data_IF_316214580302
#
_entry.id   IF_316214580302
#
_cell.length_a   1.000
_cell.length_b   1.000
_cell.length_c   1.000
_cell.angle_alpha   90.00
_cell.angle_beta   90.00
_cell.angle_gamma   90.00
#
_symmetry.space_group_name_H-M   'P 1'
#
loop_
_entity.id
_entity.type
_entity.pdbx_description
1 polymer ?
#
# COMPACT_ATOMS: atom_id res chain seq x y z
N UNK A 1 7.25 28.04 -38.75
CA UNK A 1 5.99 27.16 -39.43
C UNK A 1 6.36 25.96 -38.45
N UNK A 2 7.28 24.89 -38.36
CA UNK A 2 6.89 23.87 -37.31
C UNK A 2 7.13 24.21 -35.86
N UNK A 3 6.95 25.28 -35.58
CA UNK A 3 6.57 25.49 -33.86
C UNK A 3 4.84 26.01 -34.11
N UNK A 4 4.50 26.58 -35.48
CA UNK A 4 2.94 26.79 -35.05
C UNK A 4 2.28 25.30 -35.39
N UNK A 5 2.83 24.39 -35.74
CA UNK A 5 2.10 23.11 -36.36
C UNK A 5 1.79 22.33 -35.16
N UNK A 6 3.23 22.43 -34.01
CA UNK A 6 2.90 21.79 -33.33
C UNK A 6 2.19 22.23 -32.01
N UNK A 7 1.86 23.78 -31.86
CA UNK A 7 0.74 24.66 -30.95
C UNK A 7 -0.17 24.09 -31.38
N UNK A 8 -1.10 23.58 -32.65
CA UNK A 8 -1.97 23.47 -32.92
C UNK A 8 -2.46 22.26 -33.20
N UNK A 9 -1.23 21.40 -33.06
CA UNK A 9 -1.53 19.88 -32.60
C UNK A 9 -1.90 19.84 -31.23
N UNK A 10 -1.28 20.22 -30.37
CA UNK A 10 -1.11 20.64 -28.87
C UNK A 10 -3.06 20.68 -28.75
N UNK A 11 -3.47 21.90 -28.88
CA UNK A 11 -4.59 22.80 -29.07
C UNK A 11 -5.80 21.70 -29.21
N UNK A 12 -5.57 20.86 -30.27
CA UNK A 12 -6.31 19.63 -30.62
C UNK A 12 -6.64 18.40 -29.29
N UNK A 13 -5.39 18.37 -29.65
CA UNK A 13 -5.59 16.98 -28.31
C UNK A 13 -5.95 17.41 -26.79
N UNK A 14 -5.65 18.59 -26.31
CA UNK A 14 -6.40 19.32 -25.24
C UNK A 14 -8.25 18.98 -25.23
N UNK A 15 -8.35 19.37 -27.04
CA UNK A 15 -9.47 20.01 -26.69
C UNK A 15 -10.63 18.73 -27.56
N UNK A 16 -9.78 17.68 -27.55
CA UNK A 16 -10.40 16.36 -28.39
C UNK A 16 -10.44 15.39 -27.41
N UNK A 17 -9.51 15.14 -26.44
CA UNK A 17 -9.83 13.99 -25.00
C UNK A 17 -11.00 14.40 -23.82
N UNK A 18 -11.68 15.11 -24.31
CA UNK A 18 -13.11 14.62 -23.06
C UNK A 18 -13.52 13.43 -23.62
N UNK A 19 -12.82 12.25 -23.51
CA UNK A 19 -13.52 11.20 -23.43
C UNK A 19 -14.14 11.44 -22.35
N UNK A 20 -15.51 11.28 -21.88
CA UNK A 20 -16.40 11.13 -20.67
C UNK A 20 -16.07 9.72 -20.55
N UNK A 21 -15.09 9.52 -19.78
CA UNK A 21 -14.56 8.41 -18.70
C UNK A 21 -15.94 8.62 -17.55
N UNK A 22 -16.88 7.29 -17.97
CA UNK A 22 -18.06 7.37 -17.30
C UNK A 22 -17.28 7.25 -15.52
N UNK A 23 -17.78 8.24 -14.91
CA UNK A 23 -17.33 8.77 -13.38
C UNK A 23 -17.76 7.65 -12.70
N UNK A 24 -17.19 6.31 -12.16
CA UNK A 24 -17.38 5.22 -11.66
C UNK A 24 -18.13 5.91 -10.22
N UNK A 25 -19.33 5.16 -9.76
CA UNK A 25 -19.82 6.35 -8.91
C UNK A 25 -19.56 5.68 -7.10
N UNK A 26 -19.26 6.41 -6.81
CA UNK A 26 -18.27 6.21 -4.90
C UNK A 26 -19.17 4.58 -4.38
N UNK A 27 -20.32 4.24 -4.47
CA UNK A 27 -21.74 3.51 -4.42
C UNK A 27 -21.71 2.72 -5.23
N UNK A 28 -22.08 1.61 -5.46
CA UNK A 28 -22.43 0.62 -6.09
C UNK A 28 -24.08 0.38 -5.80
N UNK A 29 -24.88 0.10 -6.99
CA UNK A 29 -26.48 0.02 -6.97
C UNK A 29 -26.80 -0.61 -5.42
N UNK A 30 -26.11 -2.13 -5.30
CA UNK A 30 -26.37 -3.13 -4.04
C UNK A 30 -26.08 -2.40 -2.73
N UNK A 31 -24.39 -1.24 -2.61
CA UNK A 31 -23.90 -0.78 -1.40
C UNK A 31 -25.71 0.19 -0.69
N UNK A 32 -26.20 0.90 -2.30
CA UNK A 32 -27.01 1.70 -2.09
C UNK A 32 -28.48 1.56 -1.13
N UNK A 33 -28.55 -0.04 -1.42
CA UNK A 33 -30.02 -0.71 -0.77
C UNK A 33 -29.71 -0.90 0.19
N UNK A 34 -28.61 -0.67 1.32
CA UNK A 34 -28.39 -1.00 2.77
C UNK A 34 -28.32 0.40 3.63
N UNK A 35 -28.90 1.82 2.57
CA UNK A 35 -28.29 2.64 3.11
C UNK A 35 -29.88 3.52 2.98
N UNK A 36 -31.00 2.96 3.06
CA UNK A 36 -32.24 3.59 3.01
C UNK A 36 -32.46 4.84 4.53
N UNK A 37 -32.56 5.81 3.90
CA UNK A 37 -33.13 6.91 5.50
C UNK A 37 -31.40 6.85 6.09
N UNK A 38 -30.49 6.59 5.39
CA UNK A 38 -29.29 6.58 6.01
C UNK A 38 -28.55 8.25 5.77
N UNK A 39 -27.41 8.96 6.61
CA UNK A 39 -26.49 9.75 6.05
C UNK A 39 -25.78 9.47 4.69
N UNK A 40 -25.57 10.52 4.25
CA UNK A 40 -24.60 10.49 2.94
C UNK A 40 -23.37 9.74 3.73
N UNK A 41 -23.11 8.90 3.09
CA UNK A 41 -21.65 8.00 3.08
C UNK A 41 -20.36 8.87 2.45
N UNK A 42 -19.63 9.33 3.39
CA UNK A 42 -18.43 10.47 2.78
C UNK A 42 -17.05 9.57 2.71
N UNK A 43 -16.79 7.93 3.45
CA UNK A 43 -15.76 7.39 3.21
C UNK A 43 -16.28 5.92 3.57
N UNK A 44 -15.51 4.82 3.18
CA UNK A 44 -15.74 3.87 2.54
C UNK A 44 -14.40 2.82 2.91
N UNK A 45 -14.58 2.16 3.94
CA UNK A 45 -13.80 0.74 4.63
C UNK A 45 -14.00 -0.34 4.29
N UNK A 46 -13.26 -1.47 3.98
CA UNK A 46 -13.55 -2.42 3.73
C UNK A 46 -12.44 -3.57 4.63
N UNK A 47 -13.00 -4.48 5.56
CA UNK A 47 -12.04 -5.00 5.90
C UNK A 47 -11.80 -6.65 5.22
N UNK A 48 -10.68 -7.22 5.13
CA UNK A 48 -11.16 -8.51 5.03
C UNK A 48 -11.12 -9.51 5.89
N UNK A 49 -11.66 -10.53 6.56
CA UNK A 49 -11.47 -11.03 7.71
C UNK A 49 -10.78 -12.13 7.50
N UNK A 50 -10.30 -12.77 8.36
CA UNK A 50 -9.70 -13.86 8.16
C UNK A 50 -10.14 -14.95 9.55
N UNK A 51 -9.85 -15.86 9.69
CA UNK A 51 -10.07 -17.06 10.73
C UNK A 51 -8.99 -18.10 10.70
N UNK A 52 -8.23 -18.00 12.08
CA UNK A 52 -7.23 -18.93 12.26
C UNK A 52 -8.00 -20.15 12.63
N UNK A 53 -7.14 -21.18 12.02
CA UNK A 53 -7.84 -23.07 12.36
C UNK A 53 -6.28 -23.39 13.41
N UNK A 54 -6.80 -24.07 14.44
CA UNK A 54 -5.37 -24.84 15.03
C UNK A 54 -5.03 -26.15 14.09
N UNK A 55 -3.82 -26.22 13.59
CA UNK A 55 -2.80 -26.71 12.79
C UNK A 55 -2.82 -26.44 11.10
N UNK A 56 -3.53 -25.39 10.62
CA UNK A 56 -3.92 -25.17 9.18
C UNK A 56 -3.10 -23.85 9.13
N UNK A 57 -2.16 -23.70 8.21
CA UNK A 57 -1.79 -22.69 7.34
C UNK A 57 -2.38 -22.73 6.11
N UNK A 58 -2.37 -21.81 5.49
CA UNK A 58 -2.50 -20.00 5.44
C UNK A 58 -4.03 -19.99 6.10
N UNK A 59 -4.35 -19.04 6.82
CA UNK A 59 -5.48 -18.73 7.82
C UNK A 59 -6.64 -18.62 6.42
N UNK A 60 -8.06 -19.14 7.07
CA UNK A 60 -9.31 -19.25 6.39
C UNK A 60 -9.54 -17.87 5.73
N UNK A 61 -9.79 -17.00 4.82
CA UNK A 61 -10.67 -15.83 4.25
C UNK A 61 -12.17 -16.30 4.32
N UNK A 62 -12.69 -15.81 5.47
CA UNK A 62 -13.92 -15.78 5.61
C UNK A 62 -14.75 -14.36 4.75
N UNK A 63 -14.10 -13.38 4.93
CA UNK A 63 -14.73 -12.41 3.45
C UNK A 63 -14.30 -10.63 3.30
N UNK A 64 -15.25 -10.43 3.03
CA UNK A 64 -14.70 -8.49 2.98
C UNK A 64 -16.27 -8.07 3.43
N UNK A 65 -15.70 -7.11 4.76
CA UNK A 65 -16.98 -6.23 5.41
C UNK A 65 -16.81 -5.08 4.87
N UNK A 66 -17.70 -4.03 4.13
CA UNK A 66 -17.19 -3.29 3.23
C UNK A 66 -18.48 -2.02 4.19
N UNK A 67 -17.88 -1.21 4.73
CA UNK A 67 -18.53 -0.06 5.75
C UNK A 67 -18.87 1.41 4.94
N UNK A 68 -19.77 1.86 4.44
CA UNK A 68 -19.99 2.94 4.67
C UNK A 68 -20.18 4.32 5.72
N UNK A 69 -19.42 5.34 6.00
CA UNK A 69 -19.30 6.06 6.89
C UNK A 69 -19.92 7.68 7.16
N UNK A 70 -20.14 7.79 7.55
CA UNK A 70 -20.73 9.04 8.13
C UNK A 70 -20.43 10.37 8.36
N UNK A 71 -19.99 10.60 7.75
CA UNK A 71 -18.32 11.87 8.30
C UNK A 71 -19.26 12.94 7.64
N UNK A 72 -20.20 13.27 7.63
CA UNK A 72 -20.98 14.25 7.76
C UNK A 72 -21.85 14.98 8.72
N UNK A 73 -21.92 14.30 9.69
CA UNK A 73 -22.94 13.43 10.69
C UNK A 73 -21.85 13.54 12.10
N UNK A 74 -20.68 12.81 11.84
CA UNK A 74 -19.62 11.85 12.71
C UNK A 74 -18.33 12.84 12.57
N UNK A 75 -17.69 13.58 12.03
CA UNK A 75 -16.70 13.52 11.50
C UNK A 75 -15.57 13.38 12.23
N UNK A 76 -15.48 13.63 13.45
CA UNK A 76 -14.37 12.92 14.07
C UNK A 76 -14.50 11.36 14.26
N UNK A 77 -15.47 11.48 14.88
CA UNK A 77 -16.20 10.06 14.97
C UNK A 77 -15.02 9.06 13.92
N UNK A 78 -15.63 9.07 12.26
CA UNK A 78 -15.00 8.97 11.44
C UNK A 78 -14.06 9.06 10.96
N UNK A 79 -12.83 10.51 11.31
CA UNK A 79 -11.98 10.64 10.88
C UNK A 79 -10.69 9.55 12.09
N UNK A 80 -11.00 9.73 12.87
CA UNK A 80 -10.05 8.15 13.65
C UNK A 80 -10.40 6.88 12.96
N UNK A 81 -11.60 6.68 12.52
CA UNK A 81 -11.73 5.18 12.26
C UNK A 81 -11.19 5.05 10.71
N UNK A 82 -11.65 5.85 10.42
CA UNK A 82 -10.80 5.87 8.89
C UNK A 82 -9.57 6.07 8.80
N UNK A 83 -8.47 6.79 10.05
CA UNK A 83 -7.05 7.12 9.76
C UNK A 83 -6.81 5.52 10.80
N UNK A 84 -7.06 5.11 11.47
CA UNK A 84 -6.88 3.93 11.75
C UNK A 84 -6.97 2.56 11.12
N UNK A 85 -8.04 2.90 10.20
CA UNK A 85 -8.22 1.73 9.12
C UNK A 85 -7.07 2.10 8.10
N UNK A 86 -6.57 3.17 7.61
CA UNK A 86 -5.63 3.74 6.30
C UNK A 86 -4.18 3.22 6.39
N UNK A 87 -4.02 2.59 7.63
CA UNK A 87 -2.29 2.43 7.58
C UNK A 87 -0.97 3.72 7.63
N UNK A 88 -2.05 4.89 7.96
CA UNK A 88 -1.37 6.01 8.52
C UNK A 88 -0.18 6.21 9.48
N UNK A 89 -0.55 5.42 9.99
CA UNK A 89 0.26 5.43 11.12
C UNK A 89 0.88 4.17 11.46
N UNK A 90 1.61 3.72 12.47
CA UNK A 90 2.17 2.30 13.02
C UNK A 90 1.46 1.79 13.82
N UNK A 91 -0.01 1.98 13.82
CA UNK A 91 -0.50 1.46 14.30
C UNK A 91 -2.35 1.32 13.86
N UNK A 92 -3.21 0.70 14.44
CA UNK A 92 -4.18 0.56 13.65
C UNK A 92 -4.83 -1.32 13.25
N UNK A 93 -6.04 -1.12 12.40
CA UNK A 93 -6.53 -2.43 12.89
C UNK A 93 -6.56 -3.64 12.13
N UNK A 94 -5.07 -3.42 11.16
CA UNK A 94 -5.16 -4.41 10.71
C UNK A 94 -3.85 -5.53 11.87
N UNK A 95 -4.60 -6.95 11.28
CA UNK A 95 -4.10 -8.01 12.44
C UNK A 95 -5.22 -7.52 13.61
N UNK A 96 -5.90 -6.66 14.19
CA UNK A 96 -6.46 -6.72 15.08
C UNK A 96 -7.44 -7.86 15.01
N UNK A 97 -7.58 -8.69 15.91
CA UNK A 97 -8.70 -9.41 16.50
C UNK A 97 -10.32 -9.33 16.96
N UNK A 98 -11.29 -9.95 16.22
CA UNK A 98 -12.77 -9.16 16.83
C UNK A 98 -12.83 -10.13 17.91
N UNK A 99 -12.63 -9.48 19.30
CA UNK A 99 -12.50 -10.23 20.48
C UNK A 99 -13.59 -10.41 21.38
N UNK A 100 -14.70 -10.51 21.05
CA UNK A 100 -15.96 -10.66 21.51
C UNK A 100 -17.31 -10.74 20.60
N UNK A 101 -17.59 -11.41 20.57
CA UNK A 101 -19.02 -12.14 19.72
C UNK A 101 -20.19 -12.03 19.97
N UNK A 102 -21.10 -11.80 19.96
CA UNK A 102 -22.24 -12.19 20.94
C UNK A 102 -23.59 -12.21 19.60
N UNK A 103 -24.12 -13.41 19.37
CA UNK A 103 -24.67 -14.41 18.49
C UNK A 103 -26.50 -13.17 18.55
N UNK A 104 -27.25 -12.91 17.70
CA UNK A 104 -28.12 -11.82 17.87
C UNK A 104 -27.96 -10.27 18.72
N UNK A 105 -26.87 -9.90 18.58
CA UNK A 105 -26.19 -9.03 19.62
C UNK A 105 -25.51 -8.41 18.21
N UNK A 106 -24.13 -8.63 18.87
CA UNK A 106 -22.99 -7.50 17.72
C UNK A 106 -21.61 -8.68 17.43
N UNK A 107 -21.11 -8.39 16.90
CA UNK A 107 -19.52 -8.56 16.71
C UNK A 107 -18.36 -7.05 17.39
N UNK A 108 -17.52 -7.38 18.56
CA UNK A 108 -17.09 -6.11 18.70
C UNK A 108 -14.93 -6.30 18.46
N UNK A 109 -14.44 -5.46 17.92
CA UNK A 109 -13.03 -5.26 17.50
C UNK A 109 -12.47 -3.90 17.77
N UNK A 110 -11.45 -3.96 16.99
CA UNK A 110 -10.96 -2.46 17.06
C UNK A 110 -9.77 -2.36 18.66
N UNK A 111 -9.75 -3.47 19.50
CA UNK A 111 -8.42 -3.60 20.16
C UNK A 111 -6.94 -3.79 19.95
N UNK A 112 -6.58 -3.14 18.68
CA UNK A 112 -4.97 -3.47 18.25
C UNK A 112 -4.34 -3.56 19.61
N UNK A 113 -4.23 -2.88 20.56
CA UNK A 113 -3.33 -2.47 21.59
C UNK A 113 -2.86 -4.18 22.25
N UNK A 114 -4.41 -4.82 22.83
CA UNK A 114 -4.42 -6.10 23.46
C UNK A 114 -4.83 -6.94 23.24
N UNK A 115 -6.14 -6.97 22.38
CA UNK A 115 -6.84 -8.03 21.63
C UNK A 115 -7.61 -8.74 22.69
N UNK A 116 -8.28 -7.81 23.74
CA UNK A 116 -8.94 -8.49 24.99
C UNK A 116 -9.67 -7.31 24.95
N UNK A 117 -10.11 -6.36 24.61
CA UNK A 117 -11.37 -5.50 25.12
C UNK A 117 -10.69 -4.79 25.93
N UNK A 118 -9.57 -4.31 26.56
CA UNK A 118 -8.89 -3.76 27.57
C UNK A 118 -7.96 -2.21 26.98
N UNK A 119 -7.41 -2.55 25.68
CA UNK A 119 -6.73 -1.50 24.92
C UNK A 119 -6.92 -1.19 23.69
N UNK A 120 -6.35 -0.30 23.13
CA UNK A 120 -7.06 0.41 21.98
C UNK A 120 -6.88 1.98 22.21
N UNK A 121 -6.53 2.68 21.27
CA UNK A 121 -6.89 4.06 21.18
C UNK A 121 -7.01 5.04 20.60
N UNK A 122 -7.66 6.23 20.63
CA UNK A 122 -7.71 7.27 19.55
C UNK A 122 -6.83 7.40 19.13
N UNK A 123 -6.61 8.79 17.37
CA UNK A 123 -5.16 8.94 16.73
C UNK A 123 -5.33 10.56 17.64
N UNK A 124 -5.80 10.74 18.39
CA UNK A 124 -6.12 12.62 18.94
C UNK A 124 -5.04 12.10 20.06
N UNK A 125 -4.34 13.24 20.69
CA UNK A 125 -3.53 13.60 22.01
C UNK A 125 -3.94 12.53 23.03
N UNK A 126 -4.95 12.41 23.43
CA UNK A 126 -5.55 11.70 24.40
C UNK A 126 -6.12 10.07 23.74
N UNK A 127 -5.89 9.21 24.54
CA UNK A 127 -6.28 7.72 24.25
C UNK A 127 -7.22 7.56 23.83
N UNK A 128 -8.41 8.42 24.61
CA UNK A 128 -9.94 8.52 24.30
C UNK A 128 -10.64 9.96 23.73
N UNK A 129 -11.76 9.96 23.33
CA UNK A 129 -12.46 11.44 23.11
C UNK A 129 -13.79 11.23 23.23
N UNK A 130 -14.60 12.03 23.32
CA UNK A 130 -15.82 12.32 23.65
C UNK A 130 -16.88 11.97 22.46
N UNK A 131 -17.74 11.88 23.25
CA UNK A 131 -19.08 11.67 22.50
C UNK A 131 -19.59 12.26 21.42
N UNK A 132 -19.21 12.40 20.40
CA UNK A 132 -19.52 13.24 19.11
C UNK A 132 -21.04 14.29 19.35
N UNK A 133 -22.30 13.15 19.22
CA UNK A 133 -23.40 12.74 19.08
C UNK A 133 -23.94 11.65 19.36
N UNK A 134 -25.33 11.86 19.49
CA UNK A 134 -26.03 10.82 19.75
C UNK A 134 -27.56 10.96 18.26
N UNK A 135 -27.07 11.57 17.37
CA UNK A 135 -28.23 11.43 16.21
C UNK A 135 -28.49 10.04 15.45
N UNK A 136 -27.85 9.35 15.29
CA UNK A 136 -27.50 8.00 14.74
C UNK A 136 -28.01 7.16 15.46
N UNK A 137 -29.01 5.69 15.33
CA UNK A 137 -29.51 5.32 16.34
C UNK A 137 -29.07 4.05 15.85
N UNK A 138 -29.21 2.87 16.40
CA UNK A 138 -29.11 0.99 16.67
C UNK A 138 -30.01 0.50 15.91
N UNK A 139 -30.55 0.93 14.88
CA UNK A 139 -32.19 0.78 14.37
C UNK A 139 -32.08 -0.31 12.96
N UNK A 140 -30.85 -0.56 12.90
CA UNK A 140 -30.53 -1.81 11.56
C UNK A 140 -29.28 -2.97 11.74
N UNK A 141 -29.69 -4.04 10.80
CA UNK A 141 -28.45 -4.70 11.14
C UNK A 141 -27.20 -4.19 10.07
N UNK A 142 -26.11 -4.48 10.96
CA UNK A 142 -25.09 -4.17 10.50
C UNK A 142 -24.34 -2.66 10.86
N UNK A 143 -25.24 -2.10 11.92
CA UNK A 143 -25.01 -0.67 12.39
C UNK A 143 -23.44 -0.88 12.70
N UNK A 144 -22.57 0.44 12.56
CA UNK A 144 -20.98 -0.17 13.14
C UNK A 144 -21.12 1.38 14.27
N UNK A 145 -20.91 1.49 15.28
CA UNK A 145 -20.54 2.43 16.64
C UNK A 145 -19.45 1.93 17.76
N UNK A 146 -19.26 3.34 18.35
CA UNK A 146 -17.98 3.28 19.04
C UNK A 146 -18.30 2.35 20.28
N UNK A 147 -17.35 1.45 20.86
CA UNK A 147 -16.90 0.73 21.83
C UNK A 147 -17.35 1.37 23.02
N UNK A 148 -17.38 1.86 24.01
CA UNK A 148 -17.22 2.39 25.32
C UNK A 148 -16.98 1.76 26.23
N UNK A 149 -16.41 2.62 28.04
CA UNK A 149 -16.20 1.99 29.29
C UNK A 149 -16.88 3.16 30.22
N UNK A 150 -17.80 3.83 29.11
CA UNK A 150 -18.78 4.70 29.78
C UNK A 150 -18.62 6.24 28.82
N UNK A 151 -19.31 7.63 29.19
CA UNK A 151 -19.56 8.51 28.73
C UNK A 151 -18.32 8.92 28.62
N UNK A 152 -18.05 9.48 27.28
CA UNK A 152 -16.69 10.47 26.56
C UNK A 152 -15.36 9.26 27.02
N UNK A 153 -16.08 8.40 26.23
CA UNK A 153 -14.77 7.31 26.43
C UNK A 153 -14.48 6.37 24.97
N UNK A 154 -14.20 7.04 24.17
CA UNK A 154 -14.15 6.34 22.66
C UNK A 154 -13.03 6.39 22.38
N UNK A 155 -12.78 5.08 22.33
CA UNK A 155 -11.05 4.83 21.49
C UNK A 155 -10.64 4.37 20.53
N UNK A 156 -10.55 3.28 20.20
CA UNK A 156 -10.41 2.46 18.77
C UNK A 156 -11.14 1.51 18.80
N UNK A 157 -11.88 1.01 19.55
CA UNK A 157 -12.89 -0.31 19.58
C UNK A 157 -14.23 0.23 19.15
N UNK A 158 -15.29 -1.01 18.04
CA UNK A 158 -16.32 -0.95 17.99
C UNK A 158 -16.55 -1.97 18.05
N UNK A 159 -17.68 -2.01 17.37
CA UNK A 159 -18.67 -2.63 17.36
C UNK A 159 -19.75 -2.77 15.77
N UNK A 160 -20.18 -4.57 15.32
CA UNK A 160 -21.31 -4.03 14.17
C UNK A 160 -22.30 -5.16 14.35
N UNK A 161 -23.60 -4.50 14.68
CA UNK A 161 -24.33 -5.48 15.03
C UNK A 161 -24.98 -6.29 13.99
N UNK A 162 -24.95 -7.73 14.49
CA UNK A 162 -25.87 -8.67 13.80
C UNK A 162 -26.76 -9.30 13.97
N UNK A 163 -28.03 -8.05 14.59
CA UNK A 163 -29.22 -8.22 15.24
C UNK A 163 -29.56 -6.56 14.36
N UNK A 164 -31.19 -6.67 14.01
CA UNK A 164 -32.19 -5.81 13.43
C UNK A 164 -31.88 -4.31 13.86
N UNK A 165 -31.90 -4.18 15.43
CA UNK A 165 -32.56 -3.67 16.19
C UNK A 165 -31.78 -3.65 17.38
N UNK A 166 -30.56 -2.68 18.36
CA UNK A 166 -30.37 -2.30 20.02
C UNK A 166 -30.44 -1.41 20.89
N UNK A 167 -32.22 -0.70 20.65
CA UNK A 167 -32.13 0.51 21.62
C UNK A 167 -31.92 0.87 22.67
N UNK A 168 -31.66 0.04 23.33
CA UNK A 168 -30.77 0.32 24.56
C UNK A 168 -29.48 0.48 24.61
N UNK A 169 -28.77 0.60 23.50
CA UNK A 169 -27.43 1.52 23.15
C UNK A 169 -27.61 2.82 22.42
N UNK A 170 -28.99 3.06 21.89
CA UNK A 170 -29.05 4.38 21.81
C UNK A 170 -28.73 5.47 23.13
N UNK A 171 -28.13 6.69 22.52
CA UNK A 171 -27.55 7.83 23.64
C UNK A 171 -26.95 7.40 24.10
N UNK A 172 -26.18 6.31 24.05
CA UNK A 172 -24.87 5.95 24.72
C UNK A 172 -23.55 5.57 24.14
N UNK A 173 -23.48 5.21 22.74
CA UNK A 173 -22.72 4.43 22.02
C UNK A 173 -22.88 5.25 20.32
N UNK A 174 -21.97 6.15 20.16
CA UNK A 174 -21.85 7.00 18.65
C UNK A 174 -21.89 5.74 17.22
N UNK A 175 -22.59 6.60 16.82
CA UNK A 175 -23.16 5.44 15.87
C UNK A 175 -22.41 5.95 14.47
N UNK A 176 -21.38 5.14 13.91
CA UNK A 176 -20.84 6.51 12.67
C UNK A 176 -20.70 5.75 11.30
N UNK A 177 -21.23 4.35 10.88
CA UNK A 177 -21.46 3.85 9.91
C UNK A 177 -22.35 3.04 9.89
N UNK A 178 -22.54 2.04 8.73
CA UNK A 178 -23.29 1.14 8.28
C UNK A 178 -22.65 0.14 7.67
N UNK A 179 -22.46 -1.23 7.58
CA UNK A 179 -21.96 -2.34 6.87
C UNK A 179 -23.14 -2.18 5.41
N UNK A 180 -22.41 -1.60 4.17
CA UNK A 180 -22.85 -1.52 3.25
C UNK A 180 -22.68 -3.03 2.25
N UNK A 181 -22.11 -3.73 2.32
CA UNK A 181 -21.35 -4.77 1.59
C UNK A 181 -21.18 -5.56 2.51
N UNK A 182 -21.33 -7.28 2.46
CA UNK A 182 -20.69 -8.12 3.36
C UNK A 182 -21.15 -8.49 4.44
N UNK A 183 -22.38 -8.26 4.95
CA UNK A 183 -23.53 -8.22 5.74
C UNK A 183 -23.60 -10.13 5.93
N UNK A 184 -23.29 -11.08 4.82
CA UNK A 184 -23.69 -12.45 5.38
C UNK A 184 -22.37 -12.66 5.41
N UNK A 185 -20.77 -11.92 5.96
CA UNK A 185 -19.62 -12.67 6.46
C UNK A 185 -20.08 -11.95 7.94
N UNK A 186 -20.81 -10.99 8.57
CA UNK A 186 -20.63 -10.74 9.66
C UNK A 186 -22.24 -11.66 10.35
N UNK A 187 -22.73 -12.16 9.51
CA UNK A 187 -24.11 -12.84 10.03
C UNK A 187 -23.21 -14.38 10.68
N UNK A 188 -22.07 -15.19 9.67
CA UNK A 188 -21.50 -16.64 9.02
C UNK A 188 -20.67 -15.89 10.74
N UNK A 189 -20.09 -14.84 10.53
CA UNK A 189 -19.27 -15.02 12.05
C UNK A 189 -20.09 -14.60 13.06
N UNK A 190 -21.19 -14.29 13.20
CA UNK A 190 -22.18 -14.28 14.53
C UNK A 190 -22.10 -15.88 14.72
N UNK A 191 -21.72 -17.08 14.37
CA UNK A 191 -22.37 -18.27 14.34
C UNK A 191 -21.37 -18.69 14.78
N UNK A 192 -20.25 -18.39 15.31
CA UNK A 192 -19.23 -19.41 15.40
C UNK A 192 -18.91 -18.99 17.22
N UNK A 193 -18.37 -20.29 17.02
CA UNK A 193 -18.35 -21.26 19.02
C UNK A 193 -17.34 -20.20 19.29
N UNK A 194 -17.95 -19.67 20.23
CA UNK A 194 -17.63 -18.83 21.50
C UNK A 194 -17.09 -19.62 22.77
N UNK A 195 -16.25 -18.77 23.57
CA UNK A 195 -16.10 -18.89 25.06
C UNK A 195 -17.57 -18.52 25.70
N UNK A 196 -17.29 -18.44 27.29
CA UNK A 196 -18.25 -17.83 28.26
C UNK A 196 -18.52 -16.72 28.35
N UNK A 197 -16.93 -16.33 27.90
CA UNK A 197 -16.51 -14.41 27.87
C UNK A 197 -17.12 -14.40 26.48
N UNK A 198 -17.80 -15.04 25.44
CA UNK A 198 -18.24 -14.36 24.32
C UNK A 198 -16.36 -14.54 23.20
N UNK A 199 -15.83 -14.34 23.73
CA UNK A 199 -14.46 -14.67 23.03
C UNK A 199 -14.72 -16.02 22.14
N UNK A 200 -14.30 -15.65 20.54
CA UNK A 200 -14.31 -16.60 19.68
C UNK A 200 -13.20 -17.72 20.22
N UNK A 201 -13.07 -19.19 19.95
CA UNK A 201 -12.83 -20.28 20.12
C UNK A 201 -11.14 -20.60 19.16
N UNK A 202 -11.76 -19.67 17.61
CA UNK A 202 -10.82 -19.62 16.71
C UNK A 202 -10.60 -18.51 16.57
N UNK A 203 -9.19 -17.34 16.81
CA UNK A 203 -9.14 -15.98 15.92
C UNK A 203 -9.51 -15.57 15.16
N UNK A 204 -10.74 -14.71 15.14
CA UNK A 204 -11.43 -13.95 13.93
C UNK A 204 -10.41 -12.93 13.74
N UNK A 205 -9.83 -12.07 12.96
CA UNK A 205 -9.29 -10.91 12.63
C UNK A 205 -9.53 -10.10 11.50
N UNK A 206 -8.87 -9.05 11.16
CA UNK A 206 -8.73 -8.53 10.21
C UNK A 206 -7.23 -8.81 9.44
N UNK A 207 -7.19 -8.75 8.41
CA UNK A 207 -6.41 -9.15 7.86
C UNK A 207 -5.90 -8.82 6.62
N UNK A 208 -7.09 -7.75 5.65
CA UNK A 208 -7.05 -7.12 4.67
C UNK A 208 -7.57 -5.80 4.95
N UNK A 209 -7.00 -4.26 4.27
CA UNK A 209 -7.94 -3.53 4.84
C UNK A 209 -8.23 -2.45 3.48
N UNK A 210 -9.16 -2.21 2.44
CA UNK A 210 -9.23 -0.89 2.03
C UNK A 210 -9.69 -0.30 2.07
N UNK A 211 -9.20 1.93 2.35
CA UNK A 211 -9.83 2.73 2.75
C UNK A 211 -10.65 3.71 1.08
N UNK A 212 -11.72 4.25 0.84
CA UNK A 212 -11.64 4.95 0.20
C UNK A 212 -12.85 6.08 0.72
N UNK A 213 -12.37 7.46 0.29
CA UNK A 213 -12.84 9.00 0.52
C UNK A 213 -13.80 9.12 -1.08
N UNK A 214 -15.25 9.61 -0.36
CA UNK A 214 -15.75 10.52 -1.58
C UNK A 214 -14.68 11.84 -2.12
N UNK A 215 -14.66 11.69 -3.67
CA UNK A 215 -13.85 13.30 -4.07
C UNK A 215 -15.49 13.93 -3.95
N UNK A 216 -14.70 15.17 -3.07
CA UNK A 216 -15.63 16.01 -3.57
C UNK A 216 -15.15 16.90 -4.57
N UNK A 217 -16.16 17.82 -5.48
CA UNK A 217 -15.88 18.72 -6.21
C UNK A 217 -14.41 20.19 -5.61
N UNK A 218 -14.37 20.08 -4.86
CA UNK A 218 -13.30 21.03 -4.34
C UNK A 218 -11.87 20.75 -4.06
N UNK A 219 -11.69 19.15 -4.21
CA UNK A 219 -10.77 18.64 -3.53
C UNK A 219 -10.29 17.94 -4.81
N UNK A 220 -10.81 17.85 -6.33
CA UNK A 220 -10.67 17.41 -7.57
C UNK A 220 -10.23 19.13 -8.07
N UNK A 221 -10.65 19.76 -7.84
CA UNK A 221 -10.57 20.97 -8.16
C UNK A 221 -9.15 21.48 -8.07
N UNK A 222 -9.00 21.16 -6.75
CA UNK A 222 -7.62 21.97 -6.16
C UNK A 222 -6.53 20.60 -6.60
N UNK A 223 -6.67 19.41 -6.54
CA UNK A 223 -5.35 18.52 -7.41
C UNK A 223 -5.48 18.82 -8.80
N UNK A 224 -6.39 19.22 -9.67
CA UNK A 224 -6.17 19.59 -10.82
C UNK A 224 -5.51 20.82 -11.21
N UNK A 225 -5.58 21.61 -10.37
CA UNK A 225 -5.31 22.86 -9.85
C UNK A 225 -3.42 23.24 -9.76
N UNK A 226 -3.32 21.78 -8.63
CA UNK A 226 -2.15 20.88 -8.40
C UNK A 226 -0.86 20.65 -9.52
N UNK A 227 -1.72 19.71 -10.42
CA UNK A 227 -1.61 19.01 -11.58
C UNK A 227 -1.05 19.87 -12.63
N UNK A 228 -1.84 21.00 -12.54
CA UNK A 228 -1.57 22.49 -13.94
C UNK A 228 -0.48 22.96 -13.07
N UNK A 229 -0.14 23.51 -12.06
CA UNK A 229 1.01 24.19 -11.27
C UNK A 229 2.22 23.08 -11.41
N UNK A 230 2.02 22.19 -11.45
CA UNK A 230 3.35 21.28 -11.36
C UNK A 230 3.99 21.00 -13.05
N UNK A 231 3.01 20.98 -13.41
CA UNK A 231 3.06 20.79 -15.17
C UNK A 231 3.69 22.26 -15.81
N UNK A 232 3.31 23.35 -15.05
CA UNK A 232 4.18 24.63 -15.62
C UNK A 232 5.37 24.81 -15.03
N UNK A 233 5.63 24.17 -13.91
CA UNK A 233 7.14 23.82 -13.71
C UNK A 233 7.84 23.53 -14.27
N UNK A 234 7.64 22.25 -14.71
CA UNK A 234 8.14 21.03 -15.25
C UNK A 234 7.74 22.06 -16.50
N UNK A 235 7.43 22.84 -17.28
CA UNK A 235 7.29 23.00 -18.64
C UNK A 235 8.67 24.09 -18.58
N UNK A 236 8.58 25.17 -17.64
CA UNK A 236 9.73 26.38 -17.24
C UNK A 236 11.29 25.29 -17.25
N UNK A 237 11.03 24.05 -16.61
CA UNK A 237 12.59 23.74 -16.50
C UNK A 237 13.18 23.00 -17.58
N UNK A 238 12.35 22.59 -18.65
CA UNK A 238 12.83 21.77 -19.54
C UNK A 238 12.85 23.39 -21.09
N UNK A 239 12.07 24.07 -20.45
CA UNK A 239 12.62 25.48 -21.51
C UNK A 239 14.07 25.93 -21.21
N UNK A 240 14.25 26.19 -19.61
CA UNK A 240 15.48 26.82 -19.26
C UNK A 240 16.77 25.64 -20.11
N UNK A 241 16.74 24.23 -19.53
CA UNK A 241 17.70 23.32 -19.94
C UNK A 241 18.00 22.86 -21.38
N UNK A 242 16.57 23.54 -22.10
CA UNK A 242 17.31 23.68 -23.42
C UNK A 242 17.89 24.81 -24.18
N UNK A 243 17.35 26.17 -23.54
CA UNK A 243 18.21 27.28 -23.55
C UNK A 243 19.89 27.17 -23.20
N UNK A 244 20.43 26.19 -21.89
CA UNK A 244 21.47 25.93 -21.22
C UNK A 244 22.00 25.25 -22.14
N UNK A 245 21.53 24.18 -22.90
CA UNK A 245 22.18 23.20 -24.28
C UNK A 245 22.45 23.61 -25.54
N UNK A 246 21.48 24.76 -25.47
CA UNK A 246 22.34 25.58 -26.86
C UNK A 246 23.13 26.27 -26.83
N UNK A 247 23.32 27.24 -25.63
CA UNK A 247 24.18 27.72 -25.02
C UNK A 247 25.44 26.72 -25.07
N UNK A 248 25.52 26.03 -24.36
CA UNK A 248 26.57 25.06 -24.36
C UNK A 248 27.44 24.78 -25.89
N UNK A 249 26.36 24.11 -26.44
CA UNK A 249 26.48 23.70 -28.25
C UNK A 249 27.42 25.03 -28.85
N UNK A 250 26.74 26.55 -28.69
CA UNK A 250 27.14 27.64 -29.04
C UNK A 250 28.47 27.41 -28.47
N UNK A 251 29.16 27.21 -26.96
CA UNK A 251 30.41 27.47 -26.84
C UNK A 251 31.29 26.58 -27.49
N UNK A 252 30.94 25.42 -27.53
CA UNK A 252 31.73 24.50 -27.73
C UNK A 252 32.03 24.67 -29.46
N UNK A 253 30.78 25.22 -30.06
CA UNK A 253 31.21 25.24 -31.43
C UNK A 253 32.46 26.47 -31.84
N UNK A 254 32.20 27.46 -30.81
CA UNK A 254 33.78 28.87 -30.41
C UNK A 254 34.81 27.87 -29.62
N UNK A 255 34.65 27.16 -29.03
CA UNK A 255 36.13 26.88 -28.56
C UNK A 255 36.82 25.81 -29.80
N UNK A 256 36.14 25.24 -30.78
CA UNK A 256 36.36 24.03 -31.46
C UNK A 256 37.19 25.11 -32.90
N UNK A 257 36.39 26.51 -33.07
CA UNK A 257 36.86 27.38 -34.09
C UNK A 257 38.40 27.75 -33.73
N UNK A 258 38.33 28.18 -32.11
CA UNK A 258 39.53 28.60 -31.66
C UNK A 258 41.08 27.88 -31.90
N UNK A 259 40.90 26.50 -31.26
CA UNK A 259 41.80 25.56 -31.34
C UNK A 259 42.26 24.91 -33.17
N UNK A 260 41.04 25.07 -33.81
CA UNK A 260 41.08 25.27 -35.60
C UNK A 260 41.75 26.31 -36.25
N UNK A 261 42.30 27.64 -35.79
CA UNK A 261 42.36 28.54 -36.13
C UNK A 261 44.04 28.44 -35.17
N UNK A 262 44.02 28.40 -34.04
CA UNK A 262 45.35 27.81 -33.27
C UNK A 262 46.24 26.39 -33.60
N UNK A 263 45.68 25.70 -34.07
CA UNK A 263 46.10 24.50 -34.80
C UNK A 263 46.48 24.76 -36.20
N UNK A 264 45.58 25.41 -37.08
CA UNK A 264 46.76 25.90 -38.56
C UNK A 264 47.46 27.39 -38.23
N UNK A 265 47.48 28.13 -37.04
CA UNK A 265 48.57 28.58 -36.76
C UNK A 265 50.02 27.69 -36.15
N UNK A 266 49.97 26.75 -35.72
CA UNK A 266 50.89 25.85 -35.25
C UNK A 266 51.37 24.98 -36.48
N UNK A 267 50.51 24.57 -37.45
CA UNK A 267 50.58 24.10 -38.40
C UNK A 267 51.73 24.92 -39.33
N UNK A 268 51.40 26.06 -39.72
CA UNK A 268 51.95 27.28 -40.46
C UNK A 268 53.44 27.37 -40.08
N UNK A 269 53.36 27.50 -38.48
CA UNK A 269 54.87 27.49 -37.49
C UNK A 269 55.25 26.40 -37.63
N UNK A 270 54.86 24.86 -37.64
CA UNK A 270 55.58 24.33 -38.03
C UNK A 270 56.07 23.56 -39.45
N UNK A 271 55.42 24.00 -41.00
CA UNK A 271 55.70 24.39 -42.05
C UNK A 271 57.18 24.70 -42.05
N UNK A 272 57.44 26.01 -41.38
CA UNK A 272 58.30 27.12 -41.37
C UNK A 272 59.68 26.28 -40.67
N UNK A 273 59.22 25.42 -40.03
CA UNK A 273 60.98 25.08 -39.42
C UNK A 273 61.04 23.64 -39.12
N UNK A 274 60.30 22.53 -40.42
CA UNK A 274 60.68 21.46 -40.57
C UNK A 274 61.15 21.61 -41.64
N UNK A 275 62.04 22.28 -41.99
CA UNK A 275 62.66 21.92 -43.23
C UNK A 275 64.25 21.89 -42.53
N UNK A 276 64.49 21.73 -41.22
CA UNK A 276 65.90 21.10 -40.33
C UNK A 276 65.36 19.99 -39.41
N UNK A 277 65.77 19.37 -39.69
CA UNK A 277 66.63 17.46 -38.85
C UNK A 277 65.01 16.28 -38.79
N UNK A 278 64.97 15.39 -39.79
CA UNK A 278 65.78 14.76 -39.44
C UNK A 278 66.40 13.55 -37.91
N UNK A 279 65.37 12.88 -37.47
CA UNK A 279 66.56 11.35 -37.05
C UNK A 279 65.61 10.73 -35.81
N UNK A 280 65.24 9.52 -36.58
CA UNK A 280 65.12 8.38 -35.58
C UNK A 280 64.30 8.47 -34.31
N UNK A 281 63.17 7.97 -34.39
CA UNK A 281 62.88 6.40 -33.41
C UNK A 281 61.82 5.55 -33.23
N UNK A 282 61.38 4.73 -33.55
CA UNK A 282 59.86 4.27 -33.41
C UNK A 282 60.11 3.37 -31.94
N UNK A 283 58.73 3.64 -31.06
CA UNK A 283 57.83 3.02 -30.70
C UNK A 283 58.20 1.71 -29.45
N UNK A 284 57.76 2.20 -28.05
CA UNK A 284 56.67 1.20 -27.81
C UNK A 284 56.05 1.62 -26.61
N UNK A 285 54.52 1.99 -26.48
CA UNK A 285 53.77 1.16 -25.37
C UNK A 285 52.46 1.76 -25.53
N UNK A 286 51.31 0.97 -26.16
CA UNK A 286 49.83 1.03 -25.65
C UNK A 286 49.53 0.60 -24.21
N UNK A 287 48.39 0.65 -24.03
CA UNK A 287 47.14 0.33 -23.90
C UNK A 287 46.37 1.24 -22.63
N UNK A 288 45.22 1.39 -23.18
CA UNK A 288 43.73 1.22 -21.99
C UNK A 288 42.72 1.05 -23.35
N UNK A 289 42.03 0.52 -23.66
CA UNK A 289 40.83 0.28 -24.21
C UNK A 289 39.52 0.27 -23.54
N UNK A 290 38.47 0.98 -23.79
CA UNK A 290 37.03 0.80 -22.86
C UNK A 290 36.61 0.53 -24.00
N UNK A 291 35.61 -0.38 -24.02
CA UNK A 291 34.32 -0.35 -24.63
C UNK A 291 32.99 0.18 -23.92
N UNK A 292 32.12 0.26 -24.20
CA UNK A 292 30.88 0.60 -23.73
C UNK A 292 29.77 -0.08 -23.82
N UNK A 293 28.56 -0.80 -23.42
CA UNK A 293 27.69 -0.97 -24.57
C UNK A 293 26.41 -0.69 -23.77
N UNK A 294 25.13 0.06 -24.33
CA UNK A 294 24.47 0.58 -24.50
C UNK A 294 23.15 -0.48 -25.06
N UNK A 295 21.81 -0.16 -24.53
CA UNK A 295 20.92 -0.78 -24.92
C UNK A 295 19.38 -1.24 -23.62
N UNK A 296 18.57 -1.06 -23.43
CA UNK A 296 17.28 -0.72 -24.35
C UNK A 296 15.88 -0.74 -23.73
N UNK A 297 15.17 0.40 -23.87
CA UNK A 297 13.92 0.47 -22.69
C UNK A 297 12.94 0.08 -24.25
N UNK A 298 12.61 -1.41 -23.47
CA UNK A 298 10.65 -1.69 -24.05
C UNK A 298 9.98 -2.85 -22.94
N UNK A 299 9.48 -2.17 -22.34
CA UNK A 299 8.22 -3.33 -21.86
C UNK A 299 7.51 -2.65 -20.64
N UNK A 300 7.40 -1.78 -20.42
CA UNK A 300 6.24 -0.91 -19.31
C UNK A 300 4.74 -1.50 -19.64
N UNK A 301 4.29 -2.36 -19.26
CA UNK A 301 3.06 -2.85 -19.24
C UNK A 301 3.05 -4.74 -18.45
N UNK A 302 3.19 -4.18 -17.20
CA UNK A 302 2.15 -5.38 -16.53
C UNK A 302 2.26 -5.02 -15.01
N UNK A 303 2.21 -3.58 -14.09
CA UNK A 303 2.53 -3.73 -12.86
C UNK A 303 1.05 -4.12 -11.99
N UNK A 304 1.30 -4.89 -10.63
CA UNK A 304 0.05 -5.52 -10.31
C UNK A 304 -0.22 -7.08 -10.29
N UNK A 305 0.64 -7.54 -10.98
CA UNK A 305 -0.08 -9.08 -10.87
C UNK A 305 0.74 -10.35 -9.82
N UNK A 306 2.02 -9.47 -8.75
CA UNK A 306 3.07 -10.23 -8.48
C UNK A 306 3.17 -9.95 -6.96
N UNK A 307 3.15 -10.27 -5.94
CA UNK A 307 3.96 -9.94 -4.52
C UNK A 307 5.34 -10.33 -4.77
N UNK A 308 6.13 -10.00 -4.63
CA UNK A 308 7.63 -10.21 -4.71
C UNK A 308 8.31 -10.53 -3.21
N UNK A 309 8.65 -11.60 -2.50
CA UNK A 309 9.42 -11.85 -1.39
C UNK A 309 10.41 -11.72 -1.32
N UNK A 310 11.34 -10.58 -0.89
CA UNK A 310 12.95 -10.68 -0.63
C UNK A 310 13.35 -11.62 0.14
N UNK A 311 14.15 -12.44 -0.18
CA UNK A 311 14.64 -13.27 0.95
C UNK A 311 16.10 -13.07 0.93
N UNK A 312 16.60 -12.90 2.29
CA UNK A 312 17.93 -12.77 3.37
C UNK A 312 18.11 -13.57 3.69
N UNK A 313 19.44 -14.10 3.68
CA UNK A 313 19.97 -15.36 4.02
C UNK A 313 21.68 -15.28 4.53
N UNK A 314 22.02 -16.00 5.30
CA UNK A 314 23.11 -15.28 6.18
C UNK A 314 23.02 -14.12 7.40
N UNK A 315 22.46 -13.95 7.98
CA UNK A 315 21.96 -13.09 8.68
C UNK A 315 22.87 -13.10 10.17
N UNK A 316 23.49 -12.56 10.93
CA UNK A 316 23.71 -12.69 12.53
C UNK A 316 22.63 -12.95 13.34
N UNK A 317 22.94 -14.34 14.04
CA UNK A 317 21.70 -14.71 14.95
C UNK A 317 21.23 -13.70 15.88
N UNK A 318 22.10 -12.96 16.16
CA UNK A 318 21.33 -11.83 17.21
C UNK A 318 20.74 -10.30 16.68
N UNK A 319 20.67 -10.12 15.04
CA UNK A 319 19.91 -9.26 14.50
C UNK A 319 19.01 -8.94 14.65
N UNK A 320 18.78 -7.79 15.67
CA UNK A 320 17.27 -7.39 15.82
C UNK A 320 16.06 -7.22 14.84
N UNK A 321 15.35 -6.79 14.99
CA UNK A 321 14.26 -6.28 13.88
C UNK A 321 14.10 -5.06 13.92
N UNK A 322 14.67 -4.45 14.72
CA UNK A 322 14.95 -2.86 14.32
C UNK A 322 15.96 -2.05 13.55
N UNK A 323 16.92 -3.46 13.92
CA UNK A 323 18.26 -3.17 12.78
C UNK A 323 18.20 -3.31 11.38
N UNK A 324 17.29 -4.79 11.00
CA UNK A 324 16.67 -5.31 9.62
C UNK A 324 15.78 -3.66 9.30
N UNK A 325 14.48 -3.22 9.71
CA UNK A 325 13.68 -2.02 9.52
C UNK A 325 14.78 -0.89 8.77
N UNK A 326 15.86 -0.60 9.83
CA UNK A 326 16.69 0.55 9.31
C UNK A 326 17.91 0.87 8.58
N UNK A 327 18.39 -0.72 7.78
CA UNK A 327 19.34 -1.24 7.05
C UNK A 327 18.44 -1.65 5.56
N UNK A 328 17.13 -2.54 5.82
CA UNK A 328 16.13 -2.64 4.56
C UNK A 328 15.85 -1.55 3.88
N UNK A 329 15.08 -0.53 4.83
CA UNK A 329 14.28 0.75 4.91
C UNK A 329 15.04 1.81 3.75
N UNK A 330 16.05 1.70 3.50
CA UNK A 330 17.12 2.66 2.55
C UNK A 330 16.72 2.39 1.26
N UNK A 331 16.37 0.82 0.96
CA UNK A 331 15.28 1.18 -0.10
C UNK A 331 14.12 1.27 -1.03
N UNK A 332 13.26 1.19 0.25
CA UNK A 332 11.89 1.95 0.10
C UNK A 332 11.36 1.23 1.63
N UNK A 333 10.01 1.33 1.09
CA UNK A 333 8.90 1.17 2.40
C UNK A 333 8.70 -0.24 2.47
N UNK A 334 8.74 -0.78 3.54
CA UNK A 334 8.90 -2.40 4.03
C UNK A 334 7.38 -2.40 4.21
N UNK A 335 6.30 -3.48 4.00
CA UNK A 335 5.51 -4.32 4.43
C UNK A 335 5.67 -4.60 5.84
N UNK A 336 6.43 -5.87 5.30
CA UNK A 336 6.34 -6.82 6.00
C UNK A 336 7.89 -7.11 6.33
N UNK A 337 8.03 -7.73 7.67
CA UNK A 337 10.18 -8.27 7.87
C UNK A 337 9.23 -9.66 8.71
N UNK A 338 9.38 -10.92 7.91
CA UNK A 338 9.49 -12.19 8.79
C UNK A 338 10.44 -12.82 8.77
N UNK A 339 10.92 -13.06 10.32
CA UNK A 339 11.97 -13.84 10.88
C UNK A 339 11.60 -15.01 11.11
N UNK A 340 11.90 -16.40 10.40
CA UNK A 340 11.64 -17.72 11.32
C UNK A 340 12.00 -17.92 12.39
N UNK A 341 11.43 -18.45 13.38
CA UNK A 341 11.30 -18.90 14.60
C UNK A 341 12.06 -20.31 14.85
N UNK A 342 13.28 -20.17 15.16
CA UNK A 342 13.69 -21.38 15.45
C UNK A 342 13.17 -22.01 16.15
N UNK A 343 12.93 -22.42 17.17
CA UNK A 343 11.75 -22.97 17.97
C UNK A 343 10.47 -23.48 17.65
N UNK A 344 9.67 -23.00 16.93
CA UNK A 344 8.58 -23.65 16.42
C UNK A 344 8.55 -24.98 15.10
N UNK A 345 9.59 -25.73 15.08
CA UNK A 345 9.43 -26.91 13.85
C UNK A 345 10.70 -27.55 15.27
N UNK A 346 9.58 -28.70 15.89
CA UNK A 346 10.41 -29.35 16.76
C UNK A 346 10.12 -30.80 16.02
N UNK A 347 9.60 -31.26 13.92
CA UNK A 347 8.88 -32.48 13.84
C UNK A 347 9.11 -32.02 12.32
N UNK A 348 10.35 -31.63 12.07
CA UNK A 348 11.23 -32.23 10.66
C UNK A 348 12.54 -32.12 10.60
N UNK A 349 13.14 -33.04 9.84
CA UNK A 349 14.57 -32.84 9.46
C UNK A 349 14.79 -32.11 8.65
N UNK A 350 14.64 -30.83 8.62
CA UNK A 350 15.76 -29.71 7.76
C UNK A 350 15.96 -28.70 9.25
N UNK A 351 17.08 -28.33 9.02
CA UNK A 351 18.01 -27.22 9.87
C UNK A 351 17.64 -25.90 9.40
N UNK A 352 16.21 -25.54 9.74
CA UNK A 352 15.54 -23.85 9.42
C UNK A 352 15.96 -23.53 10.02
N UNK A 353 16.42 -22.40 9.42
CA UNK A 353 16.36 -20.61 8.98
C UNK A 353 17.10 -20.16 9.54
N UNK A 354 17.77 -20.46 10.60
CA UNK A 354 18.39 -19.27 11.92
C UNK A 354 19.67 -18.55 10.69
N UNK A 355 19.04 -17.02 10.91
CA UNK A 355 20.33 -16.29 10.23
C UNK A 355 18.84 -16.25 8.75
N UNK A 356 17.84 -16.31 8.73
CA UNK A 356 17.03 -15.98 7.48
C UNK A 356 16.45 -15.01 7.89
N UNK A 357 15.48 -13.90 6.81
CA UNK A 357 14.43 -13.27 7.12
C UNK A 357 13.98 -12.95 5.71
N UNK A 358 12.04 -12.75 6.07
CA UNK A 358 11.64 -12.97 4.74
C UNK A 358 11.26 -11.06 4.12
N UNK A 359 11.52 -10.02 3.05
CA UNK A 359 10.98 -8.97 3.56
C UNK A 359 10.20 -8.93 2.00
N UNK A 360 9.36 -7.91 2.46
CA UNK A 360 7.86 -7.95 1.42
C UNK A 360 8.04 -6.23 1.22
N UNK A 361 8.17 -5.10 0.20
CA UNK A 361 8.41 -4.47 0.12
C UNK A 361 6.80 -3.61 -0.31
N UNK A 362 6.75 -2.17 0.17
CA UNK A 362 5.23 -1.76 -0.88
C UNK A 362 5.44 -1.73 -2.17
N UNK A 363 6.41 -1.87 -3.08
CA UNK A 363 7.22 -1.70 -4.15
C UNK A 363 7.51 -2.88 -4.85
N UNK A 364 6.82 -3.76 -5.66
CA UNK A 364 8.46 -4.43 -6.13
C UNK A 364 9.34 -4.07 -6.93
N UNK A 365 9.80 -3.07 -7.27
CA UNK A 365 10.72 -2.50 -7.92
C UNK A 365 11.87 -2.23 -6.64
N UNK A 366 11.90 -1.89 -5.41
CA UNK A 366 12.55 -1.61 -4.30
C UNK A 366 13.08 -3.23 -4.31
N UNK A 367 12.01 -4.15 -4.21
CA UNK A 367 12.62 -5.78 -3.78
C UNK A 367 13.31 -6.20 -4.96
N UNK A 368 13.31 -5.88 -6.16
CA UNK A 368 14.44 -6.15 -7.39
C UNK A 368 15.38 -5.45 -7.18
N UNK A 369 15.38 -4.47 -6.56
CA UNK A 369 17.00 -3.50 -6.09
C UNK A 369 17.26 -3.47 -5.53
N UNK A 370 16.62 -4.00 -3.81
CA UNK A 370 17.34 -4.77 -2.72
C UNK A 370 18.32 -5.74 -3.17
N UNK A 371 17.23 -6.79 -3.67
CA UNK A 371 18.06 -8.24 -3.85
C UNK A 371 19.32 -7.85 -5.03
N UNK A 372 19.41 -7.28 -6.16
CA UNK A 372 20.59 -7.01 -6.33
C UNK A 372 21.42 -6.28 -5.97
N UNK A 373 21.84 -5.38 -5.25
CA UNK A 373 22.27 -4.53 -4.29
C UNK A 373 23.05 -4.86 -3.18
N UNK A 374 22.31 -6.26 -2.48
CA UNK A 374 22.76 -6.05 -0.97
C UNK A 374 23.17 -7.83 -1.02
N UNK A 375 22.80 -8.74 -2.34
CA UNK A 375 23.72 -9.72 -2.46
C UNK A 375 25.53 -9.80 -2.52
N UNK A 376 25.67 -10.15 -1.56
CA UNK A 376 27.78 -10.25 -1.00
C UNK A 376 28.02 -9.07 -0.55
N UNK A 377 27.13 -8.31 0.52
CA UNK A 377 27.10 -6.94 0.94
C UNK A 377 27.42 -7.82 2.66
N UNK A 378 28.42 -7.52 3.14
CA UNK A 378 28.42 -7.34 4.49
C UNK A 378 27.96 -6.89 5.40
N UNK A 379 26.82 -7.35 6.33
CA UNK A 379 26.05 -6.98 7.40
C UNK A 379 26.85 -7.44 8.89
N UNK A 380 27.31 -6.77 9.47
CA UNK A 380 28.10 -7.22 11.02
C UNK A 380 28.11 -8.12 10.80
N UNK A 381 29.41 -8.41 10.11
CA UNK A 381 30.45 -9.40 9.93
C UNK A 381 30.05 -10.64 9.15
N UNK A 382 29.21 -10.83 8.46
CA UNK A 382 28.42 -11.47 7.29
C UNK A 382 28.12 -11.20 5.82
N UNK A 383 28.23 -11.83 4.75
CA UNK A 383 27.97 -11.65 3.64
C UNK A 383 26.77 -12.37 3.51
N UNK A 384 25.90 -11.46 3.29
CA UNK A 384 24.37 -11.43 2.81
C UNK A 384 24.04 -12.60 1.49
N UNK A 385 23.38 -13.44 1.64
CA UNK A 385 22.74 -14.12 0.21
C UNK A 385 21.41 -13.58 -0.03
N UNK A 386 20.73 -13.24 -1.06
CA UNK A 386 19.56 -12.66 -1.22
C UNK A 386 19.28 -13.59 -2.46
N UNK A 387 17.64 -13.61 -2.72
CA UNK A 387 17.26 -13.94 -3.60
C UNK A 387 15.23 -13.48 -3.74
N UNK A 388 15.11 -13.62 -4.97
CA UNK A 388 13.64 -13.26 -5.01
C UNK A 388 12.75 -14.03 -5.08
N UNK A 389 11.45 -14.20 -4.45
CA UNK A 389 10.47 -15.26 -5.16
C UNK A 389 9.26 -14.34 -5.31
N UNK A 390 8.51 -15.17 -6.67
CA UNK A 390 7.24 -14.59 -7.15
C UNK A 390 6.37 -15.76 -6.50
N UNK A 391 5.35 -14.49 -5.87
CA UNK A 391 3.80 -14.89 -5.53
C UNK A 391 2.80 -15.00 -6.84
N UNK A 392 2.62 -15.95 -7.47
CA UNK A 392 1.07 -16.12 -8.40
C UNK A 392 -0.06 -16.00 -7.52
N UNK A 393 -0.28 -15.32 -7.35
CA UNK A 393 -1.51 -14.71 -6.70
C UNK A 393 -3.56 -15.14 -7.41
N UNK A 394 -2.80 -15.35 -9.01
CA UNK A 394 -3.88 -15.66 -9.91
C UNK A 394 -4.45 -17.09 -9.63
N UNK A 395 -3.47 -18.16 -9.06
CA UNK A 395 -3.77 -19.21 -8.87
C UNK A 395 -4.60 -19.23 -7.42
N UNK A 396 -3.93 -18.68 -6.29
CA UNK A 396 -4.35 -18.39 -5.24
C UNK A 396 -5.77 -18.20 -5.04
N UNK A 397 -5.97 -16.91 -5.65
CA UNK A 397 -7.18 -16.17 -5.84
C UNK A 397 -8.69 -17.16 -6.51
N UNK A 398 -7.98 -18.05 -7.63
CA UNK A 398 -9.37 -18.89 -8.17
C UNK A 398 -9.53 -20.36 -6.63
N UNK A 399 -8.29 -20.72 -6.45
CA UNK A 399 -8.70 -21.54 -5.54
C UNK A 399 -9.33 -21.76 -4.49
N UNK A 400 -9.08 -20.21 -3.45
CA UNK A 400 -9.51 -19.36 -2.70
C UNK A 400 -11.04 -19.20 -2.92
N UNK A 401 -11.29 -18.56 -4.11
CA UNK A 401 -12.57 -18.46 -4.26
C UNK A 401 -13.70 -19.83 -4.30
N UNK A 402 -12.95 -20.72 -5.06
CA UNK A 402 -13.39 -21.93 -4.81
C UNK A 402 -14.04 -22.50 -3.51
N UNK A 403 -12.90 -22.78 -2.85
CA UNK A 403 -12.94 -22.85 -1.39
C UNK A 403 -13.86 -22.17 -0.33
N UNK A 404 -13.59 -21.21 -1.22
CA UNK A 404 -14.74 -20.38 -0.09
C UNK A 404 -16.33 -20.23 -0.55
N UNK A 405 -16.70 -20.55 -1.72
CA UNK A 405 -17.73 -21.04 -2.35
C UNK A 405 -18.33 -22.47 -1.97
N UNK A 406 -17.38 -23.79 -1.69
CA UNK A 406 -17.92 -24.48 -0.73
C UNK A 406 -17.53 -24.67 0.35
N UNK A 407 -16.69 -23.71 1.09
CA UNK A 407 -17.08 -23.46 2.80
C UNK A 407 -18.24 -22.78 3.06
N UNK A 408 -18.83 -21.64 2.41
CA UNK A 408 -20.24 -21.11 2.52
C UNK A 408 -21.30 -21.89 2.23
N UNK A 409 -20.72 -22.86 0.75
CA UNK A 409 -22.36 -24.03 0.82
C UNK A 409 -22.10 -24.91 1.69
N UNK A 410 -21.41 -25.25 2.49
CA UNK A 410 -21.07 -26.41 3.73
C UNK A 410 -21.98 -25.69 4.57
N UNK A 411 -21.50 -24.10 5.23
CA UNK A 411 -22.25 -23.13 6.12
C UNK A 411 -23.99 -23.32 5.35
N UNK A 412 -23.97 -22.78 4.60
CA UNK A 412 -25.26 -23.07 4.53
C UNK A 412 -26.24 -24.43 4.05
N UNK A 413 -25.59 -25.57 4.09
CA UNK A 413 -26.30 -26.69 4.25
C UNK A 413 -26.17 -26.92 6.24
N UNK A 414 -25.52 -26.92 6.86
CA UNK A 414 -25.26 -27.00 8.19
C UNK A 414 -26.20 -26.11 8.93
N UNK A 415 -26.75 -25.08 8.03
CA UNK A 415 -27.24 -23.93 8.85
C UNK A 415 -28.64 -23.84 8.51
N UNK A 416 -29.25 -24.81 7.56
CA UNK A 416 -30.39 -24.21 6.61
C UNK A 416 -30.66 -23.24 5.79
N UNK A 417 -29.89 -22.56 5.96
CA UNK A 417 -29.88 -20.97 5.19
C UNK A 417 -30.58 -21.39 3.99
N UNK A 418 -31.52 -21.07 3.27
CA UNK A 418 -32.05 -21.12 1.85
C UNK A 418 -30.96 -19.75 1.18
N UNK A 419 -30.81 -20.26 -0.03
CA UNK A 419 -30.23 -19.12 -1.10
C UNK A 419 -30.69 -17.62 -1.19
#
# INVERSE_FOLDING_TARGET
>A
MIVQFIHLLVLFAITTFSAVIPKQSFLTPEELTHLEGDPEVTHKVTFTISQEQPNKEPPIVLGDITIGLFGSVVPKTVENFYQLSSHKHDYGYLNSPFHRIIKDFMMQGGDFARGTGTGGFSIYDESTFPDENFELKHDKLGRVSMANAGKDTNGSQFFILNKDSTPHLDGKHVVFGQVIGGIDVVLAIAEVKTTRSSRPLEKIYISGIKTEIRETEDESKKEALKLAEDAKEQQQTEDEAAALEKSKEEVEEKQHKEEQEENKAAEEALSESAEEAKHLTEDDNNIVGKTAYEGDSSSFLSEYKYLLIFSVRNLPYNTSTESLYEFFGKYGNINQIRIPDPRANSSSSSSAQQGTCFIIYNNTTNAIRAAHDLNGVNFNGRYLVTSLYHVDRSKIANEELTLRQEHLNELKKMYEISD
#
